data_IF_428311228763
#
_entry.id   IF_428311228763
#
_cell.length_a   1.000
_cell.length_b   1.000
_cell.length_c   1.000
_cell.angle_alpha   90.00
_cell.angle_beta   90.00
_cell.angle_gamma   90.00
#
_symmetry.space_group_name_H-M   'P 1'
#
loop_
_entity.id
_entity.type
_entity.pdbx_description
1 polymer ?
#
# COMPACT_ATOMS: atom_id res chain seq x y z
N UNK A 1 11.34 18.42 12.76
CA UNK A 1 11.35 17.66 13.39
C UNK A 1 10.81 15.90 12.72
N UNK A 2 11.61 15.10 13.14
CA UNK A 2 11.44 13.47 12.44
C UNK A 2 10.05 12.66 12.81
N UNK A 3 10.43 13.41 14.68
CA UNK A 3 8.95 12.44 15.10
C UNK A 3 7.66 13.39 14.94
N UNK A 4 7.80 14.37 14.64
CA UNK A 4 6.50 15.24 14.29
C UNK A 4 5.72 15.14 13.02
N UNK A 5 6.76 14.72 11.69
CA UNK A 5 6.39 15.10 10.58
C UNK A 5 6.02 13.32 10.50
N UNK A 6 6.27 12.39 11.22
CA UNK A 6 5.83 11.19 11.37
C UNK A 6 4.66 10.43 11.86
N UNK A 7 4.27 11.40 13.15
CA UNK A 7 2.68 11.35 13.56
C UNK A 7 2.02 12.30 12.71
N UNK A 8 2.19 13.30 11.82
CA UNK A 8 1.71 14.24 10.87
C UNK A 8 0.66 12.86 9.62
N UNK A 9 1.97 12.30 9.17
CA UNK A 9 2.04 11.60 8.10
C UNK A 9 1.22 10.28 8.79
N UNK A 10 1.06 9.79 9.80
CA UNK A 10 0.23 8.68 10.21
C UNK A 10 -1.15 9.30 10.01
N UNK A 11 -1.57 10.70 10.52
CA UNK A 11 -3.10 10.98 10.28
C UNK A 11 -3.54 11.08 9.01
N UNK A 12 -2.78 11.58 8.11
CA UNK A 12 -3.11 11.50 6.80
C UNK A 12 -2.89 10.22 6.12
N UNK A 13 -2.23 9.45 6.67
CA UNK A 13 -2.03 7.60 5.91
C UNK A 13 -3.53 6.95 6.41
N UNK A 14 -4.21 7.15 7.86
CA UNK A 14 -4.85 6.33 7.90
C UNK A 14 -6.88 7.26 7.43
N UNK A 15 -6.42 8.55 7.31
CA UNK A 15 -7.41 8.91 6.37
C UNK A 15 -7.45 8.36 4.85
N UNK A 16 -6.02 8.39 4.36
CA UNK A 16 -5.92 7.69 3.09
C UNK A 16 -6.13 6.59 2.85
N UNK A 17 -6.08 5.48 3.55
CA UNK A 17 -6.10 4.32 3.49
C UNK A 17 -8.20 3.89 3.62
N UNK A 18 -8.87 4.93 4.62
CA UNK A 18 -10.10 4.57 4.75
C UNK A 18 -10.94 4.76 3.14
N UNK A 19 -10.35 5.62 3.31
CA UNK A 19 -10.44 6.20 1.41
C UNK A 19 -10.27 4.90 0.65
N UNK A 20 -9.33 4.25 0.64
CA UNK A 20 -8.66 3.17 -0.38
C UNK A 20 -9.81 1.81 0.38
N UNK A 21 -9.64 1.33 1.08
CA UNK A 21 -10.67 0.32 1.87
C UNK A 21 -11.97 0.89 1.29
N UNK A 22 -13.00 2.55 1.15
CA UNK A 22 -14.04 2.57 0.74
C UNK A 22 -13.93 2.25 -0.73
N UNK A 23 -13.09 2.60 -1.45
CA UNK A 23 -13.20 2.57 -2.73
C UNK A 23 -12.97 0.69 -3.27
N UNK A 24 -12.36 0.41 -2.48
CA UNK A 24 -12.45 -1.50 -2.64
C UNK A 24 -13.60 -2.26 -1.88
N UNK A 25 -14.19 -1.34 -1.51
CA UNK A 25 -15.40 -1.68 -1.35
C UNK A 25 -16.71 -1.72 -2.50
N UNK A 26 -16.70 -0.73 -3.06
CA UNK A 26 -17.21 -0.96 -4.51
C UNK A 26 -16.81 -1.40 -5.29
N UNK A 27 -15.28 -1.72 -5.44
CA UNK A 27 -14.92 -2.05 -6.69
C UNK A 27 -13.63 -3.04 -6.20
N UNK A 28 -13.55 -4.32 -6.02
CA UNK A 28 -12.69 -5.09 -5.11
C UNK A 28 -11.08 -5.25 -6.41
N UNK A 29 -11.77 -4.99 -7.51
CA UNK A 29 -10.87 -5.03 -8.33
C UNK A 29 -10.44 -4.15 -8.76
N UNK A 30 -10.23 -3.03 -8.13
CA UNK A 30 -9.26 -1.81 -8.33
C UNK A 30 -8.18 -1.68 -7.65
N UNK A 31 -7.10 -2.18 -8.72
CA UNK A 31 -5.67 -2.68 -8.67
C UNK A 31 -5.08 -1.22 -7.93
N UNK A 32 -5.29 -0.52 -8.63
CA UNK A 32 -4.51 0.90 -8.05
C UNK A 32 -4.89 1.46 -6.65
N UNK A 33 -5.58 1.53 -6.47
CA UNK A 33 -6.53 1.25 -4.86
C UNK A 33 -5.36 0.52 -3.51
N UNK A 34 -5.47 -0.91 -4.57
CA UNK A 34 -4.95 -1.67 -3.86
C UNK A 34 -2.61 -1.12 -3.57
N UNK A 35 -3.01 -0.76 -4.73
CA UNK A 35 -0.85 -0.26 -4.75
C UNK A 35 -0.45 0.81 -4.07
N UNK A 36 -1.79 2.13 -3.87
CA UNK A 36 -1.90 2.70 -2.69
C UNK A 36 -1.62 2.34 -1.45
N UNK A 37 -2.68 1.53 -1.40
CA UNK A 37 -2.60 0.65 0.38
C UNK A 37 -1.80 0.52 0.78
N UNK A 38 -1.01 -0.66 -0.26
CA UNK A 38 0.61 -0.90 -0.16
C UNK A 38 1.32 -0.08 0.57
N UNK A 39 1.54 1.27 -0.34
CA UNK A 39 2.53 2.02 0.20
C UNK A 39 1.91 2.62 1.20
N UNK A 40 0.62 2.90 1.38
CA UNK A 40 0.37 3.68 2.61
C UNK A 40 0.33 2.69 3.89
N UNK A 41 0.59 1.32 3.65
CA UNK A 41 0.84 0.36 4.99
C UNK A 41 2.32 0.44 5.38
N UNK A 42 2.84 0.35 4.12
CA UNK A 42 4.64 0.44 3.82
C UNK A 42 5.30 1.62 5.13
N UNK A 43 4.68 3.32 4.79
CA UNK A 43 4.62 4.04 5.20
C UNK A 43 4.66 3.97 7.07
N UNK A 44 3.26 3.05 7.43
CA UNK A 44 3.08 2.99 8.80
C UNK A 44 4.04 1.75 9.46
N UNK A 45 5.16 1.33 8.65
CA UNK A 45 5.68 0.32 8.87
C UNK A 45 5.33 -1.08 9.15
N UNK A 46 4.26 -1.74 8.12
CA UNK A 46 2.89 -2.56 8.36
C UNK A 46 3.25 -3.06 7.14
N UNK A 47 4.26 -3.80 7.29
CA UNK A 47 4.78 -5.02 5.80
C UNK A 47 3.96 -6.17 5.60
N UNK A 48 3.76 -6.40 6.74
CA UNK A 48 2.55 -7.84 6.32
C UNK A 48 0.98 -7.24 5.43
N UNK A 49 0.49 -6.26 6.14
CA UNK A 49 -0.14 -5.78 5.67
C UNK A 49 -0.46 -5.12 3.99
N UNK A 50 1.05 -4.84 3.61
CA UNK A 50 1.40 -4.35 2.04
C UNK A 50 1.54 -5.43 1.24
N UNK A 51 1.88 -6.16 1.73
CA UNK A 51 2.44 -8.24 0.91
C UNK A 51 1.02 -8.32 1.22
N UNK A 52 -0.12 -8.20 1.71
CA UNK A 52 -1.52 -8.85 1.51
C UNK A 52 -1.70 -8.30 0.40
N UNK A 53 -1.53 -6.77 0.20
CA UNK A 53 -2.21 -6.55 -1.13
C UNK A 53 -1.49 -7.17 -2.51
N UNK A 54 -0.02 -6.85 -2.22
CA UNK A 54 0.56 -7.25 -3.04
C UNK A 54 -0.01 -8.16 -3.55
N UNK A 55 -0.42 -9.47 -2.69
CA UNK A 55 -0.54 -10.34 -3.16
C UNK A 55 -2.33 -10.26 -4.24
N UNK A 56 -3.17 -9.41 -3.55
CA UNK A 56 -4.66 -9.02 -3.98
C UNK A 56 -4.07 -9.08 -5.54
N UNK A 57 -3.28 -7.65 -5.86
CA UNK A 57 -2.80 -7.07 -7.13
C UNK A 57 -2.42 -8.40 -7.81
N UNK A 58 -2.10 -9.50 -7.54
CA UNK A 58 -1.49 -10.35 -8.41
C UNK A 58 -2.45 -11.33 -8.84
N UNK A 59 -3.45 -11.70 -7.57
CA UNK A 59 -4.59 -12.64 -8.34
C UNK A 59 -5.49 -11.88 -9.03
N UNK A 60 -5.54 -10.76 -9.28
CA UNK A 60 -6.66 -10.27 -9.99
C UNK A 60 -6.29 -9.16 -10.80
N UNK A 61 -4.91 -8.81 -11.00
CA UNK A 61 -4.12 -8.47 -12.58
C UNK A 61 -3.33 -8.89 -13.04
N UNK A 62 -2.56 -10.05 -11.92
CA UNK A 62 -1.17 -10.75 -12.13
C UNK A 62 0.32 -9.85 -12.06
N UNK A 63 1.38 -10.94 -12.02
CA UNK A 63 2.31 -10.50 -11.38
C UNK A 63 3.16 -8.93 -12.47
N UNK A 64 2.38 -9.18 -13.68
CA UNK A 64 3.32 -8.15 -15.05
C UNK A 64 2.46 -6.94 -14.63
N UNK A 65 1.25 -6.81 -13.89
CA UNK A 65 0.88 -5.55 -14.28
C UNK A 65 2.01 -4.36 -13.15
N UNK A 66 1.27 -3.05 -13.57
CA UNK A 66 2.21 -1.58 -13.65
C UNK A 66 1.87 -1.57 -11.94
N UNK A 67 1.10 -1.71 -11.53
CA UNK A 67 0.56 -1.80 -9.85
C UNK A 67 1.06 -3.02 -9.45
N UNK A 68 1.38 -4.11 -9.53
CA UNK A 68 2.33 -4.95 -8.94
C UNK A 68 3.76 -4.81 -8.93
N UNK A 69 4.03 -4.52 -10.45
CA UNK A 69 5.94 -4.22 -10.21
C UNK A 69 5.63 -2.75 -9.60
N UNK A 70 4.81 -1.91 -9.82
CA UNK A 70 5.30 -0.56 -8.78
C UNK A 70 5.61 -1.28 -7.14
N UNK A 71 4.43 -1.83 -7.11
CA UNK A 71 4.13 -2.22 -5.04
C UNK A 71 5.24 -3.03 -4.56
N UNK A 72 5.55 -3.98 -5.69
CA UNK A 72 6.82 -5.28 -5.50
C UNK A 72 8.02 -4.53 -5.18
N UNK A 73 8.38 -3.28 -5.95
CA UNK A 73 9.48 -2.48 -5.76
C UNK A 73 9.65 -1.88 -4.55
N UNK A 74 8.32 -1.22 -4.42
CA UNK A 74 8.96 -0.14 -3.25
C UNK A 74 8.96 -1.10 -2.12
N UNK A 75 8.11 -2.56 -1.91
CA UNK A 75 8.58 -3.48 -0.68
C UNK A 75 9.75 -4.01 -0.39
N UNK A 76 10.26 -3.99 -1.45
CA UNK A 76 11.76 -4.57 -1.60
C UNK A 76 12.58 -3.22 -1.25
N UNK A 77 12.15 -2.32 -1.50
CA UNK A 77 13.31 -1.02 -0.95
C UNK A 77 12.99 -0.70 0.51
N UNK A 78 11.85 -1.09 0.99
CA UNK A 78 11.28 -1.11 2.83
C UNK A 78 12.18 -2.12 3.15
N UNK A 79 11.86 -3.33 2.10
CA UNK A 79 12.77 -4.63 3.35
C UNK A 79 14.60 -4.57 3.17
N UNK A 80 14.75 -3.53 2.31
CA UNK A 80 16.37 -3.79 2.38
C UNK A 80 16.91 -2.42 3.31
N UNK A 81 15.93 -1.90 3.74
CA UNK A 81 16.52 -0.37 4.32
C UNK A 81 16.16 -0.67 6.43
N UNK A 82 15.45 -1.98 6.61
CA UNK A 82 15.53 -2.34 8.23
C UNK A 82 16.91 -3.93 7.71
#
# INVERSE_FOLDING_TARGET
NYLGYSHRMSGRIEVGLGYYEEALRVNPDYTLAREYMGEAYLQKGDLAAAKGQLAEIAARAGTSSAEYLELAKRIAAFEQDI
#
